data_IF_695788021403
#
_entry.id   IF_695788021403
#
_cell.length_a   1.000
_cell.length_b   1.000
_cell.length_c   1.000
_cell.angle_alpha   90.00
_cell.angle_beta   90.00
_cell.angle_gamma   90.00
#
_symmetry.space_group_name_H-M   'P 1'
#
loop_
_entity.id
_entity.type
_entity.pdbx_description
1 polymer ?
#
# COMPACT_ATOMS: atom_id res chain seq x y z
N UNK A 1 -0.09 -11.48 -2.30
CA UNK A 1 1.38 -11.15 -2.74
C UNK A 1 1.56 -9.34 -2.96
N UNK A 2 0.87 -8.69 -2.51
CA UNK A 2 1.51 -7.38 -2.32
C UNK A 2 2.27 -7.42 -0.59
N UNK A 3 1.19 -8.17 0.46
CA UNK A 3 1.76 -8.09 1.97
C UNK A 3 3.22 -8.84 1.66
N UNK A 4 3.56 -9.62 1.09
CA UNK A 4 4.39 -10.76 0.66
C UNK A 4 6.01 -9.45 0.37
N UNK A 5 5.16 -8.94 -0.95
CA UNK A 5 6.36 -7.70 -1.20
C UNK A 5 7.18 -6.95 -0.52
N UNK A 6 5.90 -6.26 -0.04
CA UNK A 6 5.95 -5.17 1.27
C UNK A 6 6.89 -5.43 2.10
N UNK A 7 7.11 -6.87 2.46
CA UNK A 7 7.87 -7.87 3.26
C UNK A 7 9.26 -8.31 3.11
N UNK A 8 9.29 -8.36 1.83
CA UNK A 8 10.16 -8.86 0.98
C UNK A 8 11.19 -7.96 0.34
N UNK A 9 12.67 -7.71 0.99
CA UNK A 9 13.88 -6.84 0.08
C UNK A 9 14.29 -7.50 -1.33
N UNK A 10 13.22 -7.81 -1.61
CA UNK A 10 13.05 -8.00 -3.40
C UNK A 10 12.83 -6.98 -4.43
N UNK A 11 13.60 -6.85 -5.04
CA UNK A 11 13.61 -5.33 -5.94
C UNK A 11 12.81 -5.40 -7.14
N UNK A 12 11.25 -5.39 -6.98
CA UNK A 12 10.30 -5.39 -7.77
C UNK A 12 10.66 -3.80 -8.27
N UNK A 13 10.01 -3.96 -9.94
CA UNK A 13 10.18 -2.93 -10.67
C UNK A 13 9.06 -1.88 -9.67
N UNK A 14 9.24 -0.41 -10.33
CA UNK A 14 8.36 0.74 -10.29
C UNK A 14 6.97 0.37 -10.66
N UNK A 15 6.92 0.11 -11.96
CA UNK A 15 5.80 -0.16 -12.86
C UNK A 15 5.03 -1.48 -12.59
N UNK A 16 5.76 -2.30 -11.91
CA UNK A 16 5.64 -3.86 -11.36
C UNK A 16 4.31 -3.39 -10.01
N UNK A 17 5.48 -3.05 -9.27
CA UNK A 17 4.66 -2.94 -7.76
C UNK A 17 3.40 -1.69 -8.53
N UNK A 18 3.16 -0.77 -9.03
CA UNK A 18 2.32 0.14 -9.13
C UNK A 18 0.85 -0.90 -10.11
N UNK A 19 1.38 -1.21 -11.06
CA UNK A 19 0.11 -2.23 -11.39
C UNK A 19 -0.37 -3.48 -10.47
N UNK A 20 1.14 -3.81 -9.16
CA UNK A 20 -0.16 -4.88 -8.47
C UNK A 20 -0.90 -3.88 -6.84
N UNK A 21 -0.58 -1.99 -7.20
CA UNK A 21 -1.30 -1.54 -6.41
C UNK A 21 -2.92 -1.17 -6.59
N UNK A 22 -2.61 -1.15 -8.18
CA UNK A 22 -3.98 -0.90 -9.19
C UNK A 22 -4.59 -1.80 -8.97
N UNK A 23 -4.31 -2.71 -9.10
CA UNK A 23 -4.77 -4.49 -9.58
C UNK A 23 -5.67 -4.95 -7.84
N UNK A 24 -4.64 -4.09 -6.72
CA UNK A 24 -5.07 -4.76 -5.35
C UNK A 24 -6.41 -3.42 -5.41
N UNK A 25 -6.07 -2.37 -5.27
CA UNK A 25 -7.36 -1.99 -5.41
C UNK A 25 -8.74 -1.77 -5.92
N UNK A 26 -8.92 -2.66 -7.01
CA UNK A 26 -9.84 -2.74 -8.20
C UNK A 26 -10.60 -3.89 -7.03
N UNK A 27 -9.91 -5.07 -7.09
CA UNK A 27 -10.27 -6.05 -5.81
C UNK A 27 -11.06 -5.56 -4.88
N UNK A 28 -10.37 -4.91 -3.60
CA UNK A 28 -10.82 -4.05 -2.52
C UNK A 28 -12.01 -3.54 -3.13
N UNK A 29 -12.31 -2.17 -4.00
CA UNK A 29 -13.49 -1.65 -4.38
C UNK A 29 -14.73 -2.65 -4.61
N UNK A 30 -14.20 -3.77 -4.97
CA UNK A 30 -15.22 -5.02 -5.55
C UNK A 30 -15.67 -5.44 -3.91
N UNK A 31 -15.36 -5.05 -3.30
CA UNK A 31 -15.65 -6.14 -1.98
C UNK A 31 -17.15 -5.38 -0.93
N UNK A 32 -17.86 -6.06 -0.74
CA UNK A 32 -19.18 -5.29 -0.02
C UNK A 32 -18.18 -4.71 1.33
N UNK A 33 -18.86 -3.76 1.74
CA UNK A 33 -18.53 -2.94 2.91
C UNK A 33 -18.90 -4.42 3.92
N UNK A 34 -18.22 -4.50 5.21
CA UNK A 34 -18.31 -4.98 6.46
C UNK A 34 -17.29 -5.67 7.13
N UNK A 35 -17.94 -6.74 7.92
CA UNK A 35 -17.16 -7.36 8.67
C UNK A 35 -15.55 -8.24 7.93
N UNK A 36 -16.36 -8.88 7.20
CA UNK A 36 -14.99 -9.68 6.23
C UNK A 36 -14.14 -8.81 5.30
N UNK A 37 -14.53 -7.57 4.92
CA UNK A 37 -13.39 -6.86 4.38
C UNK A 37 -12.37 -6.28 5.87
N UNK A 38 -13.13 -5.36 6.91
CA UNK A 38 -12.25 -5.03 7.84
C UNK A 38 -11.23 -6.19 8.18
N UNK A 39 -11.68 -7.31 8.56
CA UNK A 39 -10.97 -8.59 8.68
C UNK A 39 -9.48 -9.02 7.96
N UNK A 40 -9.88 -8.55 6.81
CA UNK A 40 -8.54 -8.91 5.58
C UNK A 40 -7.91 -7.81 5.46
N UNK A 41 -8.19 -6.65 5.90
CA UNK A 41 -7.47 -5.16 6.18
C UNK A 41 -6.64 -5.56 7.20
N UNK A 42 -7.51 -6.01 8.49
CA UNK A 42 -6.60 -6.29 9.69
C UNK A 42 -5.72 -7.38 9.38
N UNK A 43 -5.43 -8.42 8.76
CA UNK A 43 -4.36 -9.27 8.77
C UNK A 43 -3.70 -8.92 7.33
N UNK A 44 -3.93 -7.84 6.62
CA UNK A 44 -2.96 -7.28 5.24
C UNK A 44 -3.01 -6.25 5.96
N UNK A 45 -1.52 -5.61 6.14
CA UNK A 45 -1.82 -4.05 6.59
C UNK A 45 -1.08 -3.54 5.23
N UNK A 46 -0.60 -3.75 4.14
CA UNK A 46 -0.26 -3.36 3.13
C UNK A 46 -1.70 -2.99 2.29
N UNK A 47 -3.00 -3.87 2.14
CA UNK A 47 -4.18 -4.04 1.63
C UNK A 47 -4.48 -2.84 2.03
N UNK A 48 -4.67 -3.19 3.76
CA UNK A 48 -5.11 -1.73 4.31
C UNK A 48 -4.70 -0.24 3.97
N UNK A 49 -3.20 -0.16 3.93
CA UNK A 49 -2.98 1.13 3.09
C UNK A 49 -3.32 1.43 2.12
N UNK A 50 -3.62 0.46 1.28
CA UNK A 50 -3.81 0.66 -0.77
C UNK A 50 -5.68 0.96 -0.34
N UNK A 51 -6.53 0.67 0.38
CA UNK A 51 -7.76 0.82 0.63
C UNK A 51 -7.54 2.27 1.22
N UNK A 52 -7.18 2.61 2.47
CA UNK A 52 -6.96 3.69 2.99
C UNK A 52 -6.83 4.73 1.81
N UNK A 53 -5.84 4.62 1.01
CA UNK A 53 -5.01 5.82 0.74
C UNK A 53 -6.05 6.30 -1.18
N UNK A 54 -6.75 5.22 -1.61
CA UNK A 54 -8.20 5.21 -2.19
C UNK A 54 -9.35 5.86 -1.91
N UNK A 55 -9.59 5.74 -0.30
CA UNK A 55 -10.39 6.32 0.51
C UNK A 55 -10.55 7.58 0.86
N UNK A 56 -9.25 8.11 0.90
CA UNK A 56 -8.08 8.85 1.52
C UNK A 56 -9.17 10.21 1.24
N UNK A 57 -10.21 10.40 0.36
CA UNK A 57 -10.91 11.52 -0.37
C UNK A 57 -12.22 11.61 0.26
N UNK A 58 -12.50 10.36 0.94
CA UNK A 58 -13.91 10.22 1.29
C UNK A 58 -14.73 10.08 2.76
N UNK A 59 -13.46 10.87 3.29
CA UNK A 59 -13.44 10.43 5.17
C UNK A 59 -12.23 10.65 5.76
N UNK A 60 -11.81 11.45 6.62
CA UNK A 60 -10.61 11.09 7.20
C UNK A 60 -10.47 10.20 8.58
N UNK A 61 -10.84 8.78 7.75
CA UNK A 61 -10.43 8.04 8.75
C UNK A 61 -8.86 7.51 8.61
N UNK A 62 -8.41 7.91 9.65
CA UNK A 62 -7.30 7.43 9.98
C UNK A 62 -6.96 6.01 10.30
N UNK A 63 -7.43 5.03 9.99
CA UNK A 63 -7.50 3.70 10.69
C UNK A 63 -5.87 2.88 11.18
N UNK A 64 -4.84 3.66 10.17
CA UNK A 64 -3.36 3.20 10.03
C UNK A 64 -2.91 4.22 11.56
N UNK A 65 -2.02 3.77 12.54
CA UNK A 65 -1.30 4.62 13.47
C UNK A 65 0.02 4.92 12.55
N UNK A 66 -0.23 6.22 13.08
CA UNK A 66 0.48 7.19 12.18
C UNK A 66 2.07 6.87 11.75
N UNK A 67 2.70 6.27 12.70
CA UNK A 67 3.72 5.30 12.33
C UNK A 67 3.86 4.34 11.30
N UNK A 68 2.38 3.94 11.10
CA UNK A 68 2.69 3.55 9.27
C UNK A 68 3.17 3.67 8.06
N UNK A 69 1.68 5.16 8.70
CA UNK A 69 1.84 6.26 7.13
C UNK A 69 3.49 6.54 6.96
N UNK A 70 4.04 6.78 8.26
CA UNK A 70 5.11 7.46 8.43
C UNK A 70 6.46 6.60 7.56
N UNK A 71 6.34 5.12 7.95
CA UNK A 71 7.09 4.37 7.57
C UNK A 71 7.06 3.99 5.95
N UNK A 72 6.02 4.26 5.42
CA UNK A 72 5.35 3.93 4.10
C UNK A 72 6.24 5.36 3.29
N UNK A 73 5.39 6.25 3.88
CA UNK A 73 6.51 7.73 2.96
C UNK A 73 7.75 7.67 3.01
N UNK A 74 8.72 7.43 4.10
CA UNK A 74 9.86 7.33 4.16
C UNK A 74 10.64 5.88 3.21
N UNK A 75 9.68 5.27 3.46
CA UNK A 75 10.00 3.84 2.05
C UNK A 75 9.97 4.27 0.78
N UNK A 76 9.13 5.34 0.48
CA UNK A 76 8.36 5.53 -0.77
C UNK A 76 9.86 6.70 -1.12
N UNK A 77 10.02 7.44 -0.51
CA UNK A 77 11.53 8.75 -0.11
C UNK A 77 12.83 8.00 -0.45
N UNK A 78 12.68 6.59 0.23
CA UNK A 78 13.90 5.96 0.05
C UNK A 78 14.34 5.44 -1.16
N UNK A 79 13.10 4.42 -2.06
CA UNK A 79 13.26 3.73 -3.28
C UNK A 79 13.45 5.58 -4.41
N UNK A 80 12.76 6.23 -4.27
CA UNK A 80 13.00 7.84 -4.99
C UNK A 80 14.58 7.97 -5.26
N UNK A 81 14.80 8.48 -4.20
CA UNK A 81 16.28 8.68 -3.94
C UNK A 81 17.13 7.18 -4.62
N UNK A 82 17.31 6.40 -4.19
CA UNK A 82 17.66 4.95 -4.95
C UNK A 82 17.36 5.19 -6.11
N UNK A 83 16.59 5.26 -7.24
CA UNK A 83 16.84 5.35 -8.20
C UNK A 83 17.01 6.46 -8.92
N UNK A 84 16.67 7.36 -8.17
CA UNK A 84 17.57 8.75 -8.45
C UNK A 84 19.33 8.40 -8.97
N UNK A 85 19.57 8.18 -7.82
CA UNK A 85 21.16 7.52 -7.36
C UNK A 85 21.66 6.05 -8.65
N UNK A 86 20.78 5.43 -9.10
CA UNK A 86 20.84 4.76 -9.91
C UNK A 86 21.16 5.13 -11.09
N UNK A 87 20.42 6.54 -11.81
CA UNK A 87 20.20 7.01 -12.72
C UNK A 87 21.61 8.01 -13.56
N UNK A 88 22.82 7.98 -12.47
CA UNK A 88 23.50 9.41 -12.59
C UNK A 88 25.34 8.49 -13.05
#
# INVERSE_FOLDING_TARGET
>A
MLQRVAASATTIGPEQYRALVLHLGQLLDSLPPGDGLQALLATFPAAAEVYENQHYGHAGLCRAPLEQSLNSELAARQLIERVRTTRG
#
